data_IF_597958624763
#
_entry.id   IF_597958624763
#
_cell.length_a   1.000
_cell.length_b   1.000
_cell.length_c   1.000
_cell.angle_alpha   90.00
_cell.angle_beta   90.00
_cell.angle_gamma   90.00
#
_symmetry.space_group_name_H-M   'P 1'
#
loop_
_entity.id
_entity.type
_entity.pdbx_description
1 polymer ?
#
# COMPACT_ATOMS: atom_id res chain seq x y z
N UNK A 1 44.30 18.41 46.94
CA UNK A 1 43.41 19.33 46.20
C UNK A 1 43.05 19.26 44.70
N UNK A 2 44.40 19.21 43.80
CA UNK A 2 44.64 19.83 42.47
C UNK A 2 44.54 18.42 41.76
N UNK A 3 44.88 17.30 42.22
CA UNK A 3 44.10 15.63 41.60
C UNK A 3 42.69 15.14 41.39
N UNK A 4 42.14 15.94 41.83
CA UNK A 4 40.57 15.25 42.02
C UNK A 4 40.01 15.69 40.28
N UNK A 5 40.77 17.50 40.08
CA UNK A 5 40.11 17.34 38.46
C UNK A 5 40.44 16.97 37.26
N UNK A 6 41.34 16.48 37.33
CA UNK A 6 41.96 15.34 36.33
C UNK A 6 41.64 13.93 35.98
N UNK A 7 41.10 13.94 37.03
CA UNK A 7 40.14 12.37 36.92
C UNK A 7 38.83 12.50 36.66
N UNK A 8 38.21 13.37 36.73
CA UNK A 8 37.03 13.80 36.92
C UNK A 8 36.47 14.05 34.99
N UNK A 9 37.61 14.80 34.47
CA UNK A 9 37.83 14.74 33.24
C UNK A 9 38.11 13.32 32.57
N UNK A 10 38.63 12.48 32.80
CA UNK A 10 38.79 11.31 32.05
C UNK A 10 37.30 10.19 32.43
N UNK A 11 36.54 10.50 33.72
CA UNK A 11 35.19 9.67 33.84
C UNK A 11 34.36 10.25 32.68
N UNK A 12 34.37 11.54 32.73
CA UNK A 12 32.79 12.31 32.01
C UNK A 12 33.37 12.12 30.76
N UNK A 13 34.62 11.79 30.07
CA UNK A 13 34.79 11.22 28.87
C UNK A 13 34.17 9.96 28.33
N UNK A 14 34.58 9.10 29.42
CA UNK A 14 34.31 7.69 29.35
C UNK A 14 32.75 7.16 29.24
N UNK A 15 32.19 8.33 30.10
CA UNK A 15 30.08 8.29 30.15
C UNK A 15 29.70 9.12 29.03
N UNK A 16 30.38 9.71 28.17
CA UNK A 16 30.31 9.91 26.94
C UNK A 16 29.89 9.49 26.46
N UNK A 17 31.31 8.59 25.93
CA UNK A 17 31.33 7.27 25.14
C UNK A 17 30.29 6.31 25.15
N UNK A 18 30.19 6.07 26.34
CA UNK A 18 29.02 4.87 27.03
C UNK A 18 27.48 5.53 26.38
N UNK A 19 27.32 7.09 26.76
CA UNK A 19 26.00 6.87 26.34
C UNK A 19 25.79 7.28 24.83
N UNK A 20 26.86 7.50 24.19
CA UNK A 20 27.13 7.36 22.69
C UNK A 20 26.71 5.85 22.56
N UNK A 21 27.11 5.07 22.51
CA UNK A 21 27.12 3.74 22.87
C UNK A 21 25.70 3.84 22.29
N UNK A 22 25.31 4.22 23.54
CA UNK A 22 23.49 3.94 24.16
C UNK A 22 22.59 4.68 22.86
N UNK A 23 22.50 5.83 22.75
CA UNK A 23 22.14 6.67 21.77
C UNK A 23 22.54 5.86 20.14
N UNK A 24 23.59 5.37 19.60
CA UNK A 24 23.39 4.92 18.94
C UNK A 24 22.41 3.54 18.41
N UNK A 25 22.34 2.66 19.68
CA UNK A 25 21.83 1.49 19.85
C UNK A 25 20.36 1.83 19.78
N UNK A 26 19.84 3.01 20.25
CA UNK A 26 18.84 3.19 20.25
C UNK A 26 17.80 3.94 19.45
N UNK A 27 18.61 4.57 18.71
CA UNK A 27 18.15 5.65 17.03
C UNK A 27 18.84 3.97 16.14
N UNK A 28 19.30 3.07 16.18
CA UNK A 28 18.86 1.98 15.15
C UNK A 28 17.85 1.13 15.49
N UNK A 29 17.73 1.12 17.09
CA UNK A 29 16.22 0.55 16.93
C UNK A 29 15.29 1.52 16.33
N UNK A 30 15.07 2.58 16.97
CA UNK A 30 13.86 3.39 16.17
C UNK A 30 13.52 2.96 14.52
N UNK A 31 15.00 2.94 14.04
CA UNK A 31 15.31 2.79 12.33
C UNK A 31 14.45 1.56 12.56
N UNK A 32 14.84 0.63 13.09
CA UNK A 32 14.10 -0.55 12.91
C UNK A 32 12.13 -0.78 12.82
N UNK A 33 12.02 0.33 13.63
CA UNK A 33 10.61 -0.13 13.94
C UNK A 33 9.48 0.96 13.93
N UNK A 34 10.09 1.41 12.23
CA UNK A 34 9.25 2.04 11.30
C UNK A 34 8.27 1.18 10.81
N UNK A 35 6.65 0.77 11.23
CA UNK A 35 6.46 0.07 10.29
C UNK A 35 6.19 0.41 9.27
N UNK A 36 6.40 -0.08 7.62
CA UNK A 36 6.00 0.16 6.34
C UNK A 36 4.26 -0.16 6.65
N UNK A 37 3.70 0.72 7.16
CA UNK A 37 2.14 0.53 7.10
C UNK A 37 1.67 2.18 6.00
N UNK A 38 2.84 2.16 4.95
CA UNK A 38 2.34 2.81 3.72
C UNK A 38 1.58 2.10 3.01
N UNK A 39 1.47 1.45 3.25
CA UNK A 39 0.11 0.36 1.92
C UNK A 39 -1.17 1.12 2.51
N UNK A 40 -1.65 1.45 1.68
CA UNK A 40 -3.35 1.93 2.05
C UNK A 40 -3.98 0.78 2.09
N UNK A 41 -4.30 0.52 3.27
CA UNK A 41 -5.26 -0.76 3.66
C UNK A 41 -6.44 -1.36 2.44
N UNK A 42 -6.19 -1.11 1.06
CA UNK A 42 -7.63 -1.42 0.23
C UNK A 42 -7.33 -3.03 0.47
N UNK A 43 -8.64 -3.49 0.15
CA UNK A 43 -8.86 -5.14 0.35
C UNK A 43 -8.80 -5.52 -1.29
N UNK A 44 -8.10 -6.41 -1.35
CA UNK A 44 -8.05 -6.79 -3.06
C UNK A 44 -9.61 -7.51 -3.37
N UNK A 45 -9.90 -7.02 -4.00
CA UNK A 45 -10.84 -7.12 -5.26
C UNK A 45 -10.99 -7.39 -6.67
N UNK A 46 -11.44 -8.73 -6.55
CA UNK A 46 -11.69 -9.20 -7.91
C UNK A 46 -12.78 -9.62 -8.66
N UNK A 47 -12.53 -10.01 -9.51
CA UNK A 47 -14.21 -10.56 -10.72
C UNK A 47 -13.83 -10.85 -12.15
N UNK A 48 -14.80 -11.04 -12.75
CA UNK A 48 -14.80 -11.59 -13.91
C UNK A 48 -15.55 -10.21 -15.17
N UNK A 49 -15.26 -9.75 -15.63
CA UNK A 49 -15.80 -9.02 -16.85
C UNK A 49 -16.17 -9.45 -18.19
N UNK A 50 -17.74 -9.65 -18.47
CA UNK A 50 -18.17 -9.99 -19.64
C UNK A 50 -18.80 -8.49 -20.33
N UNK A 51 -18.82 -9.77 -21.36
CA UNK A 51 -20.06 -8.60 -22.35
C UNK A 51 -21.43 -9.07 -22.21
N UNK A 52 -21.91 -8.21 -23.16
CA UNK A 52 -23.87 -8.98 -22.80
C UNK A 52 -24.45 -10.30 -23.35
N UNK A 53 -23.05 -10.63 -24.06
CA UNK A 53 -23.33 -12.08 -24.87
C UNK A 53 -22.81 -13.06 -24.12
N UNK A 54 -21.98 -12.73 -23.04
CA UNK A 54 -21.62 -13.88 -21.84
C UNK A 54 -20.09 -14.26 -21.97
N UNK A 55 -19.50 -13.80 -23.11
CA UNK A 55 -18.44 -13.78 -23.07
C UNK A 55 -16.91 -13.10 -22.16
N UNK A 56 -16.19 -13.43 -21.78
CA UNK A 56 -15.10 -12.62 -21.05
C UNK A 56 -14.24 -11.50 -22.09
N UNK A 57 -14.09 -10.26 -21.12
CA UNK A 57 -13.62 -9.17 -22.35
C UNK A 57 -12.22 -9.45 -21.59
N UNK A 58 -11.13 -9.31 -22.80
CA UNK A 58 -9.31 -9.16 -22.34
C UNK A 58 -9.39 -7.97 -22.26
N UNK A 59 -8.55 -7.20 -21.84
CA UNK A 59 -8.20 -6.09 -21.98
C UNK A 59 -8.71 -4.88 -21.12
N UNK A 60 -10.33 -5.31 -20.65
CA UNK A 60 -10.65 -4.15 -20.01
C UNK A 60 -9.98 -3.15 -18.89
N UNK A 61 -10.18 -1.97 -18.69
CA UNK A 61 -9.13 -1.73 -17.82
C UNK A 61 -10.22 -0.95 -17.01
N UNK A 62 -9.69 -1.17 -15.55
CA UNK A 62 -9.97 -1.20 -14.31
C UNK A 62 -9.28 -0.42 -13.13
N UNK A 63 -9.69 1.11 -12.91
CA UNK A 63 -9.51 2.02 -12.34
C UNK A 63 -10.29 2.68 -11.04
N UNK A 64 -9.50 2.45 -10.30
CA UNK A 64 -9.84 3.15 -9.01
C UNK A 64 -9.88 5.20 -8.91
N UNK A 65 -11.03 5.87 -9.42
CA UNK A 65 -10.85 7.22 -9.94
C UNK A 65 -10.49 8.11 -8.70
N UNK A 66 -9.64 8.69 -8.62
CA UNK A 66 -9.04 10.05 -7.61
C UNK A 66 -7.75 9.22 -7.20
N UNK A 67 -7.30 8.02 -7.92
CA UNK A 67 -5.61 7.39 -7.44
C UNK A 67 -5.24 6.69 -8.29
N UNK A 68 -4.17 6.21 -8.40
CA UNK A 68 -3.21 6.42 -9.35
C UNK A 68 -3.40 4.65 -9.47
N UNK A 69 -4.29 3.84 -8.96
CA UNK A 69 -4.20 2.25 -8.35
C UNK A 69 -5.06 1.75 -10.34
N UNK A 70 -5.01 1.24 -10.91
CA UNK A 70 -5.50 0.41 -12.16
C UNK A 70 -4.68 -0.85 -12.50
N UNK A 71 -5.34 -2.07 -13.20
CA UNK A 71 -5.37 -2.57 -13.78
C UNK A 71 -5.79 -3.23 -15.00
N UNK A 72 -5.58 -4.26 -15.39
CA UNK A 72 -6.59 -5.04 -16.87
C UNK A 72 -7.03 -6.37 -16.91
N UNK A 73 -8.28 -6.51 -17.31
CA UNK A 73 -8.43 -7.74 -17.24
C UNK A 73 -7.40 -9.17 -18.29
N UNK A 74 -7.46 -9.92 -17.37
CA UNK A 74 -6.70 -11.14 -18.43
C UNK A 74 -7.07 -11.93 -20.00
N UNK A 75 -6.73 -12.98 -19.98
CA UNK A 75 -7.13 -13.79 -21.15
C UNK A 75 -8.76 -14.63 -20.53
N UNK A 76 -9.00 -14.52 -19.53
CA UNK A 76 -9.87 -14.86 -19.07
C UNK A 76 -11.10 -13.88 -18.76
N UNK A 77 -11.21 -12.91 -18.49
CA UNK A 77 -11.95 -11.49 -18.53
C UNK A 77 -11.51 -11.61 -16.78
N UNK A 78 -10.63 -11.93 -16.32
CA UNK A 78 -10.40 -11.46 -14.64
C UNK A 78 -9.57 -10.58 -14.59
N UNK A 79 -9.86 -9.67 -13.69
CA UNK A 79 -9.08 -8.94 -12.93
C UNK A 79 -8.98 -8.90 -11.25
N UNK A 80 -7.78 -8.31 -10.66
CA UNK A 80 -7.67 -8.06 -9.30
C UNK A 80 -7.02 -6.57 -9.36
N UNK A 81 -7.75 -6.10 -8.09
CA UNK A 81 -7.15 -4.53 -7.67
C UNK A 81 -7.27 -4.45 -6.38
N UNK A 82 -6.80 -3.89 -5.41
CA UNK A 82 -6.83 -3.19 -3.98
C UNK A 82 -7.57 -2.38 -4.20
N UNK A 83 -8.54 -2.27 -3.47
CA UNK A 83 -9.83 -1.01 -2.94
C UNK A 83 -10.15 -1.11 -1.76
N UNK A 84 -10.38 0.08 -1.43
CA UNK A 84 -11.41 0.16 0.21
C UNK A 84 -12.82 0.22 -0.31
N UNK A 85 -13.55 -0.12 0.76
CA UNK A 85 -15.23 -0.05 1.08
C UNK A 85 -15.53 0.95 0.24
N UNK A 86 -15.10 1.85 0.55
CA UNK A 86 -15.64 3.62 -0.09
C UNK A 86 -15.44 3.56 -1.27
N UNK A 87 -14.71 3.16 -1.80
CA UNK A 87 -14.05 3.43 -3.09
C UNK A 87 -15.04 2.49 -4.06
N UNK A 88 -14.64 3.43 -5.58
CA UNK A 88 -15.34 2.92 -6.83
C UNK A 88 -14.43 2.33 -7.49
N UNK A 89 -15.04 1.40 -8.27
CA UNK A 89 -14.01 0.86 -9.89
C UNK A 89 -15.12 0.96 -10.98
N UNK A 90 -14.01 2.22 -11.62
CA UNK A 90 -14.14 2.46 -13.43
C UNK A 90 -14.02 1.33 -14.50
N UNK A 91 -14.76 0.72 -14.97
CA UNK A 91 -14.88 -0.09 -15.83
C UNK A 91 -14.59 0.52 -17.08
N UNK A 92 -13.56 0.63 -17.87
CA UNK A 92 -13.49 1.24 -19.44
C UNK A 92 -12.60 0.55 -20.78
N UNK A 93 -13.49 0.03 -21.38
CA UNK A 93 -13.11 -0.55 -22.50
C UNK A 93 -13.29 0.03 -24.24
N UNK A 94 -12.79 -0.14 -24.96
CA UNK A 94 -13.48 0.22 -26.76
C UNK A 94 -14.16 -0.54 -26.91
N UNK A 95 -15.21 0.41 -27.55
CA UNK A 95 -16.59 -0.12 -28.18
C UNK A 95 -17.78 -0.33 -27.27
N UNK A 96 -17.56 0.20 -25.85
CA UNK A 96 -18.10 0.00 -25.12
C UNK A 96 -18.32 0.79 -23.86
N UNK A 97 -19.62 0.60 -23.05
CA UNK A 97 -20.02 2.16 -22.21
C UNK A 97 -18.55 2.35 -20.96
N UNK A 98 -18.51 2.99 -20.62
CA UNK A 98 -17.94 2.79 -19.78
C UNK A 98 -19.13 2.94 -18.05
N UNK A 99 -18.66 1.88 -17.10
CA UNK A 99 -19.53 1.78 -15.94
C UNK A 99 -18.34 1.96 -14.68
N UNK A 100 -18.95 2.47 -13.70
CA UNK A 100 -19.00 2.71 -12.20
C UNK A 100 -19.35 2.09 -11.35
N UNK A 101 -19.20 0.78 -10.64
CA UNK A 101 -19.30 -0.03 -9.41
C UNK A 101 -18.88 0.55 -8.36
N UNK A 102 -19.62 1.15 -6.96
CA UNK A 102 -19.32 0.80 -5.62
C UNK A 102 -18.66 -0.16 -5.37
N UNK A 103 -17.69 -0.36 -4.29
CA UNK A 103 -17.08 -2.15 -3.89
C UNK A 103 -17.83 -2.13 -2.66
N UNK A 104 -18.30 -1.51 -1.74
CA UNK A 104 -19.83 -1.95 -0.85
C UNK A 104 -18.90 -3.02 -0.13
N UNK A 105 -17.86 -2.82 0.45
CA UNK A 105 -17.54 -3.89 1.30
C UNK A 105 -17.00 -5.52 0.61
N UNK A 106 -17.61 -5.35 -0.89
CA UNK A 106 -17.59 -6.82 -2.15
C UNK A 106 -16.19 -7.37 -1.89
N UNK A 107 -16.02 -8.31 -2.00
CA UNK A 107 -14.53 -8.88 -2.43
C UNK A 107 -14.77 -9.33 -3.99
N UNK A 108 -15.59 -9.95 -4.19
CA UNK A 108 -16.00 -9.87 -5.61
C UNK A 108 -17.12 -9.50 -6.58
N UNK A 109 -16.57 -8.96 -7.35
CA UNK A 109 -17.66 -7.82 -8.31
C UNK A 109 -17.45 -8.26 -9.80
N UNK A 110 -18.28 -9.05 -10.39
CA UNK A 110 -18.75 -9.57 -11.83
C UNK A 110 -19.44 -8.00 -12.47
N UNK A 111 -18.48 -7.88 -13.35
CA UNK A 111 -19.42 -6.91 -14.47
C UNK A 111 -19.54 -7.30 -15.50
N UNK A 112 -20.96 -6.91 -16.23
CA UNK A 112 -21.73 -7.03 -17.68
C UNK A 112 -21.34 -5.99 -18.54
N UNK A 113 -20.15 -5.68 -19.85
CA UNK A 113 -20.51 -4.27 -20.14
C UNK A 113 -21.18 -4.60 -21.54
N UNK A 114 -21.88 -3.44 -21.81
CA UNK A 114 -22.58 -3.32 -22.98
C UNK A 114 -22.32 -2.08 -23.66
#
# INVERSE_FOLDING_TARGET
MKQCYTLTGLDVLGKIRSYIRLLTVILLYVTFALPASAQGGGKAVSGIVKDDTGNPLIGVTVTVPGTTKGTTTDANGTYTINADNSESLNFSYVGYKPQTIHVNNQSTIDVTMS
#
